data_IF_235744801745
#
_entry.id   IF_235744801745
#
_cell.length_a   1.000
_cell.length_b   1.000
_cell.length_c   1.000
_cell.angle_alpha   90.00
_cell.angle_beta   90.00
_cell.angle_gamma   90.00
#
_symmetry.space_group_name_H-M   'P 1'
#
loop_
_entity.id
_entity.type
_entity.pdbx_description
1 polymer ?
#
# COMPACT_ATOMS: atom_id res chain seq x y z
N UNK A 1 31.78 -27.87 -10.30
CA UNK A 1 32.38 -27.05 -9.82
C UNK A 1 31.33 -25.72 -10.48
N UNK A 2 31.47 -25.30 -11.64
CA UNK A 2 30.61 -24.63 -12.29
C UNK A 2 29.27 -24.72 -12.56
N UNK A 3 29.16 -25.77 -12.95
CA UNK A 3 27.63 -26.33 -12.75
C UNK A 3 26.69 -26.15 -11.24
N UNK A 4 27.39 -26.31 -10.05
CA UNK A 4 27.09 -26.10 -8.68
C UNK A 4 27.01 -24.60 -8.30
N UNK A 5 28.32 -24.09 -9.00
CA UNK A 5 28.16 -22.33 -8.82
C UNK A 5 26.79 -21.95 -9.60
N UNK A 6 26.54 -22.66 -10.77
CA UNK A 6 25.15 -21.85 -11.69
C UNK A 6 24.10 -21.87 -10.55
N UNK A 7 24.02 -23.33 -10.31
CA UNK A 7 22.36 -23.26 -10.16
C UNK A 7 22.21 -22.92 -8.29
N UNK A 8 23.61 -22.52 -7.55
CA UNK A 8 23.48 -22.07 -6.03
C UNK A 8 23.22 -20.43 -6.78
N UNK A 9 23.65 -19.78 -8.16
CA UNK A 9 23.79 -18.57 -8.36
C UNK A 9 22.33 -18.54 -8.81
N UNK A 10 21.51 -19.34 -9.01
CA UNK A 10 19.97 -19.28 -9.53
C UNK A 10 18.94 -19.09 -8.15
N UNK A 11 19.48 -19.89 -7.79
CA UNK A 11 18.22 -20.29 -6.33
C UNK A 11 18.75 -18.93 -5.56
N UNK A 12 19.88 -18.22 -5.10
CA UNK A 12 20.08 -16.79 -4.80
C UNK A 12 19.21 -15.98 -5.54
N UNK A 13 19.13 -15.91 -6.79
CA UNK A 13 18.37 -15.10 -7.33
C UNK A 13 17.16 -14.63 -7.74
N UNK A 14 16.08 -16.48 -7.63
CA UNK A 14 15.20 -16.65 -7.52
C UNK A 14 14.85 -16.18 -5.80
N UNK A 15 15.34 -16.56 -4.72
CA UNK A 15 15.10 -16.35 -3.41
C UNK A 15 15.18 -14.14 -3.18
N UNK A 16 15.85 -13.91 -3.66
CA UNK A 16 16.08 -12.41 -3.78
C UNK A 16 14.95 -11.68 -4.05
N UNK A 17 14.32 -12.39 -5.85
CA UNK A 17 13.43 -11.78 -5.80
C UNK A 17 11.98 -11.55 -5.46
N UNK A 18 11.63 -13.37 -5.24
CA UNK A 18 10.73 -13.88 -4.13
C UNK A 18 10.31 -12.94 -2.79
N UNK A 19 11.56 -12.46 -2.09
CA UNK A 19 11.81 -11.74 -1.06
C UNK A 19 11.11 -10.34 -1.33
N UNK A 20 11.39 -9.80 -2.39
CA UNK A 20 11.29 -8.37 -2.79
C UNK A 20 9.66 -8.32 -3.04
N UNK A 21 9.10 -9.45 -3.89
CA UNK A 21 7.59 -9.16 -3.81
C UNK A 21 6.86 -9.58 -2.42
N UNK A 22 7.03 -10.42 -1.96
CA UNK A 22 6.66 -11.01 -0.29
C UNK A 22 6.86 -9.65 0.57
N UNK A 23 7.67 -8.83 0.62
CA UNK A 23 7.98 -7.97 1.60
C UNK A 23 7.26 -6.61 0.67
N UNK A 24 7.23 -6.33 -0.37
CA UNK A 24 5.69 -5.29 -0.91
C UNK A 24 4.54 -6.11 -0.52
N UNK A 25 4.04 -6.61 -0.80
CA UNK A 25 2.63 -7.32 -0.42
C UNK A 25 2.48 -7.44 0.73
N UNK A 26 3.52 -7.91 1.82
CA UNK A 26 3.17 -7.46 3.17
C UNK A 26 2.84 -5.70 3.29
N UNK A 27 3.84 -5.19 2.71
CA UNK A 27 3.53 -3.68 3.57
C UNK A 27 1.76 -3.21 3.06
N UNK A 28 1.63 -3.57 1.55
CA UNK A 28 0.04 -3.29 1.29
C UNK A 28 -1.04 -4.15 2.00
N UNK A 29 -0.90 -5.48 2.57
CA UNK A 29 -1.71 -5.79 3.42
C UNK A 29 -2.02 -5.33 4.87
N UNK A 30 -0.99 -4.98 5.53
CA UNK A 30 -0.33 -4.09 6.60
C UNK A 30 -0.83 -2.95 6.54
N UNK A 31 -1.01 -2.15 5.48
CA UNK A 31 -1.76 -1.27 5.53
C UNK A 31 -3.27 -1.12 5.29
N UNK A 32 -3.87 -2.18 4.70
CA UNK A 32 -4.96 -2.79 4.15
C UNK A 32 -5.95 -2.62 5.47
N UNK A 33 -4.97 -3.87 6.34
CA UNK A 33 -5.28 -3.95 7.93
C UNK A 33 -5.51 -2.66 9.34
N UNK A 34 -4.75 -1.74 8.97
CA UNK A 34 -4.94 -0.51 9.46
C UNK A 34 -6.06 0.06 9.28
N UNK A 35 -6.23 0.14 8.02
CA UNK A 35 -7.69 0.56 7.71
C UNK A 35 -8.97 -0.09 8.42
N UNK A 36 -8.58 -1.20 7.74
CA UNK A 36 -9.76 -2.11 8.32
C UNK A 36 -10.12 -2.37 9.91
N UNK A 37 -9.02 -2.39 10.58
CA UNK A 37 -9.39 -2.93 11.73
C UNK A 37 -9.19 -1.57 12.91
N UNK A 38 -9.10 -0.02 12.76
CA UNK A 38 -9.71 0.64 12.97
C UNK A 38 -9.47 2.19 13.56
N UNK A 39 -7.94 2.68 13.03
CA UNK A 39 -7.21 3.41 13.34
C UNK A 39 -7.72 4.77 12.07
N UNK A 40 -7.53 3.62 10.54
CA UNK A 40 -7.52 3.83 9.34
C UNK A 40 -6.75 5.37 9.44
N UNK A 41 -6.04 5.93 9.30
CA UNK A 41 -4.66 6.57 9.56
C UNK A 41 -4.31 6.76 7.44
N UNK A 42 -5.63 7.33 6.87
CA UNK A 42 -5.54 7.63 5.78
C UNK A 42 -4.86 8.53 4.91
N UNK A 43 -3.72 9.30 5.65
CA UNK A 43 -2.54 10.21 5.43
C UNK A 43 -1.52 9.16 5.29
N UNK A 44 -1.32 7.61 5.62
CA UNK A 44 -0.05 7.07 5.33
C UNK A 44 0.08 6.65 3.70
N UNK A 45 1.20 6.32 3.18
CA UNK A 45 1.08 6.02 1.79
C UNK A 45 1.99 4.95 1.60
N UNK A 46 2.14 4.26 0.89
CA UNK A 46 3.03 3.38 0.18
C UNK A 46 4.32 3.81 -0.68
N UNK A 47 5.40 3.08 -0.23
CA UNK A 47 6.76 3.89 -1.55
C UNK A 47 6.43 3.44 -2.88
N UNK A 48 6.33 4.26 -3.51
CA UNK A 48 6.32 3.86 -4.97
C UNK A 48 7.26 4.56 -5.92
N UNK A 49 8.44 4.35 -5.20
CA UNK A 49 9.88 4.39 -5.74
C UNK A 49 10.10 3.66 -7.17
N UNK A 50 9.91 2.33 -7.35
CA UNK A 50 9.24 1.23 -8.24
C UNK A 50 8.97 1.71 -9.24
N UNK A 51 9.71 1.10 -10.45
CA UNK A 51 9.27 1.32 -12.06
C UNK A 51 9.05 -0.02 -12.58
N UNK A 52 8.81 -1.09 -11.29
CA UNK A 52 7.95 -2.63 -11.84
C UNK A 52 6.74 -2.51 -11.37
N UNK A 53 5.92 -3.22 -11.78
CA UNK A 53 4.27 -3.53 -10.90
C UNK A 53 4.14 -3.10 -9.48
N UNK A 54 5.20 -4.01 -8.90
CA UNK A 54 4.99 -3.74 -7.29
C UNK A 54 4.94 -2.19 -7.15
N UNK A 55 5.45 -0.84 -7.43
CA UNK A 55 6.18 0.36 -7.58
C UNK A 55 4.46 0.85 -8.59
N UNK A 56 4.01 0.42 -9.27
CA UNK A 56 2.34 0.70 -9.95
C UNK A 56 1.86 0.62 -9.05
N UNK A 57 1.54 -1.00 -8.14
CA UNK A 57 0.86 -1.46 -7.21
C UNK A 57 0.35 -0.20 -5.85
N UNK A 58 1.87 0.11 -5.51
CA UNK A 58 2.05 1.26 -4.74
C UNK A 58 1.23 2.63 -4.89
N UNK A 59 1.53 2.86 -6.65
CA UNK A 59 1.01 4.37 -6.80
C UNK A 59 -0.76 4.07 -6.65
N UNK A 60 -1.20 3.13 -7.45
CA UNK A 60 -2.58 2.87 -7.60
C UNK A 60 -3.14 2.87 -6.16
N UNK A 61 -2.54 2.18 -5.11
CA UNK A 61 -3.19 1.79 -3.63
C UNK A 61 -2.90 3.17 -3.04
N UNK A 62 -2.11 4.19 -3.01
CA UNK A 62 -2.12 5.59 -2.97
C UNK A 62 -3.40 6.33 -3.59
N UNK A 63 -3.31 6.21 -4.31
CA UNK A 63 -4.49 6.81 -5.16
C UNK A 63 -6.09 6.69 -4.67
N UNK A 64 -6.30 5.46 -4.59
CA UNK A 64 -7.62 4.71 -3.85
C UNK A 64 -7.60 5.09 -2.26
N UNK A 65 -6.89 5.02 -1.22
CA UNK A 65 -6.45 6.01 -0.23
C UNK A 65 -6.65 7.65 -0.30
N UNK A 66 -5.72 8.10 -1.04
CA UNK A 66 -6.58 9.56 -1.38
C UNK A 66 -8.18 10.19 -1.65
N UNK A 67 -8.44 9.33 -2.36
CA UNK A 67 -9.81 9.27 -2.38
C UNK A 67 -10.72 9.02 -1.80
N UNK A 68 -10.60 7.78 -0.87
CA UNK A 68 -11.59 7.47 0.16
C UNK A 68 -11.02 8.15 1.57
N UNK A 69 -10.41 9.12 1.66
CA UNK A 69 -10.04 10.33 2.42
C UNK A 69 -10.95 11.39 2.10
N UNK A 70 -10.93 11.80 0.89
CA UNK A 70 -11.29 13.09 0.37
C UNK A 70 -12.93 12.65 0.54
N UNK A 71 -13.51 11.32 0.36
CA UNK A 71 -15.24 11.37 0.92
C UNK A 71 -15.27 10.83 1.88
N UNK A 72 -14.62 10.67 2.81
CA UNK A 72 -14.69 10.49 4.82
C UNK A 72 -14.75 12.16 4.82
N UNK A 73 -14.11 13.08 4.43
CA UNK A 73 -13.92 14.50 4.50
C UNK A 73 -14.78 15.38 4.00
N UNK A 74 -15.65 15.22 2.49
CA UNK A 74 -16.82 15.65 2.50
C UNK A 74 -18.01 15.06 2.71
N UNK A 75 -18.18 13.59 4.00
CA UNK A 75 -18.79 13.32 4.63
C UNK A 75 -18.76 14.56 5.92
N UNK A 76 -17.91 14.46 6.62
CA UNK A 76 -17.74 15.18 7.81
C UNK A 76 -17.82 16.56 7.45
N UNK A 77 -18.04 17.06 6.96
CA UNK A 77 -18.24 18.40 6.05
C UNK A 77 -19.42 18.95 6.10
N UNK A 78 -20.23 18.03 5.46
CA UNK A 78 -21.67 17.84 5.46
C UNK A 78 -22.42 17.65 6.57
N UNK A 79 -22.04 16.44 7.75
CA UNK A 79 -22.15 16.48 9.21
C UNK A 79 -22.34 17.79 8.98
N UNK A 80 -20.83 18.85 9.63
CA UNK A 80 -20.85 19.71 10.36
C UNK A 80 -21.92 20.91 9.71
N UNK A 81 -21.91 21.23 8.74
CA UNK A 81 -23.11 22.23 7.68
C UNK A 81 -24.27 22.14 8.98
N UNK A 82 -24.71 20.34 8.44
CA UNK A 82 -26.41 20.19 9.28
C UNK A 82 -26.00 20.54 10.94
N UNK A 83 -25.18 20.14 11.82
CA UNK A 83 -25.01 20.37 13.07
C UNK A 83 -24.91 22.21 13.29
N UNK A 84 -23.96 23.32 12.20
CA UNK A 84 -24.33 24.62 12.30
C UNK A 84 -25.85 24.86 12.07
N UNK A 85 -26.58 24.54 11.09
CA UNK A 85 -27.77 24.79 10.46
C UNK A 85 -28.83 24.34 11.34
N UNK A 86 -28.54 24.19 12.38
CA UNK A 86 -29.58 23.40 13.61
C UNK A 86 -29.70 24.18 14.73
N UNK A 87 -28.57 25.20 15.26
CA UNK A 87 -28.40 26.08 15.86
C UNK A 87 -28.92 27.80 15.41
#
# INVERSE_FOLDING_TARGET
AVVSAGVVGYLLLGVGIGRGIVASLRRTTAMLRDIAEGEGDLTKRLDAAGDDEMGQLAKWFNAFVKKVHGTVGTVAESTGILSASSE
#
